data_IF_714368417904
#
_entry.id   IF_714368417904
#
_cell.length_a   1.000
_cell.length_b   1.000
_cell.length_c   1.000
_cell.angle_alpha   90.00
_cell.angle_beta   90.00
_cell.angle_gamma   90.00
#
_symmetry.space_group_name_H-M   'P 1'
#
loop_
_entity.id
_entity.type
_entity.pdbx_description
1 polymer ?
#
# COMPACT_ATOMS: atom_id res chain seq x y z
N UNK A 1 -15.59 50.01 -18.42
CA UNK A 1 -16.26 48.84 -18.16
C UNK A 1 -15.14 48.13 -17.34
N UNK A 2 -15.56 47.45 -16.67
CA UNK A 2 -14.42 46.48 -15.52
C UNK A 2 -14.85 45.14 -16.02
N UNK A 3 -13.59 44.48 -16.98
CA UNK A 3 -13.90 42.90 -16.95
C UNK A 3 -13.52 42.29 -15.46
N UNK A 4 -14.60 41.40 -15.14
CA UNK A 4 -14.58 40.50 -14.09
C UNK A 4 -13.88 39.16 -14.68
N UNK A 5 -13.15 38.87 -14.10
CA UNK A 5 -11.91 37.55 -14.90
C UNK A 5 -12.65 36.31 -13.58
N UNK A 6 -13.40 35.58 -13.84
CA UNK A 6 -13.96 34.67 -12.89
C UNK A 6 -13.00 33.66 -13.06
N UNK A 7 -12.14 33.23 -11.88
CA UNK A 7 -11.10 31.85 -12.10
C UNK A 7 -11.79 31.01 -11.56
N UNK A 8 -11.83 29.81 -11.92
CA UNK A 8 -12.66 28.79 -11.85
C UNK A 8 -11.58 27.91 -10.96
N UNK A 9 -11.57 28.09 -9.84
CA UNK A 9 -10.76 27.08 -9.57
C UNK A 9 -11.70 25.36 -9.07
N UNK A 10 -11.29 24.42 -9.88
CA UNK A 10 -11.58 23.58 -10.16
C UNK A 10 -10.47 22.62 -9.28
N UNK A 11 -11.08 22.20 -7.92
CA UNK A 11 -10.57 21.08 -7.02
C UNK A 11 -10.77 20.16 -7.01
N UNK A 12 -9.72 19.05 -8.07
CA UNK A 12 -9.70 18.13 -8.58
C UNK A 12 -9.36 16.93 -6.70
N UNK A 13 -11.03 17.34 -6.52
CA UNK A 13 -10.49 15.97 -5.09
C UNK A 13 -10.06 14.42 -6.22
N UNK A 14 -8.80 14.29 -6.03
CA UNK A 14 -8.55 12.90 -6.37
C UNK A 14 -8.73 12.12 -5.22
N UNK A 15 -9.55 11.12 -5.50
CA UNK A 15 -10.05 10.33 -4.62
C UNK A 15 -8.85 9.52 -4.02
N UNK A 16 -8.26 9.89 -3.34
CA UNK A 16 -6.90 9.17 -2.80
C UNK A 16 -7.56 7.46 -2.38
N UNK A 17 -6.82 6.28 -3.35
CA UNK A 17 -7.69 5.44 -3.07
C UNK A 17 -6.74 4.47 -1.81
N UNK A 18 -7.39 4.46 -0.54
CA UNK A 18 -7.03 4.20 0.82
C UNK A 18 -7.01 3.16 0.63
N UNK A 19 -5.50 2.33 0.24
CA UNK A 19 -5.38 0.58 0.57
C UNK A 19 -5.47 0.29 1.63
N UNK A 20 -6.69 -0.43 2.32
CA UNK A 20 -6.82 -0.81 3.57
C UNK A 20 -5.67 -2.07 3.43
N UNK A 21 -4.80 -1.63 4.41
CA UNK A 21 -3.84 -2.74 4.74
C UNK A 21 -4.31 -3.56 5.68
N UNK A 22 -4.50 -4.99 5.92
CA UNK A 22 -4.90 -5.99 6.97
C UNK A 22 -3.89 -5.89 8.12
N UNK A 23 -3.79 -6.25 9.26
CA UNK A 23 -2.92 -6.45 10.17
C UNK A 23 -3.38 -7.77 11.11
N UNK A 24 -2.24 -8.90 10.54
CA UNK A 24 -2.60 -9.97 10.38
C UNK A 24 -1.87 -10.48 11.77
N UNK A 25 -1.19 -10.13 12.11
CA UNK A 25 -0.67 -10.39 13.61
C UNK A 25 0.17 -8.67 13.94
N UNK A 26 -0.15 -8.48 15.33
CA UNK A 26 0.44 -7.54 16.18
C UNK A 26 0.69 -8.09 17.97
N UNK A 27 1.57 -7.65 17.99
CA UNK A 27 2.17 -7.63 19.99
C UNK A 27 2.76 -6.29 20.02
N UNK A 28 2.15 -5.51 20.88
CA UNK A 28 2.92 -4.49 21.40
C UNK A 28 3.23 -5.01 23.03
N UNK A 29 2.76 -6.23 23.43
CA UNK A 29 3.42 -6.58 24.73
C UNK A 29 2.00 -6.21 26.11
N UNK A 30 1.31 -5.21 25.36
CA UNK A 30 0.55 -4.33 26.52
C UNK A 30 -0.29 -6.17 27.02
N UNK A 31 -1.02 -6.51 26.74
CA UNK A 31 -1.80 -7.97 27.04
C UNK A 31 -1.24 -8.18 28.44
N UNK A 32 -0.07 -8.54 28.11
CA UNK A 32 0.66 -9.28 29.39
C UNK A 32 1.36 -8.59 30.68
N UNK A 33 1.53 -8.96 31.72
CA UNK A 33 1.88 -8.52 32.72
C UNK A 33 3.18 -8.57 32.91
N UNK A 34 4.17 -7.67 33.74
CA UNK A 34 5.19 -7.47 33.97
C UNK A 34 5.72 -9.24 34.59
N UNK A 35 6.83 -9.44 34.02
CA UNK A 35 7.64 -10.79 34.45
C UNK A 35 6.92 -11.96 33.59
N UNK A 36 5.77 -12.00 32.97
CA UNK A 36 5.43 -13.29 32.08
C UNK A 36 6.27 -13.39 31.33
N UNK A 37 6.73 -14.94 31.11
CA UNK A 37 7.41 -15.63 30.62
C UNK A 37 6.68 -16.10 28.84
N UNK A 38 7.45 -15.27 27.83
CA UNK A 38 6.84 -14.89 26.37
C UNK A 38 6.56 -16.61 25.69
N UNK A 39 7.79 -17.65 26.31
CA UNK A 39 7.45 -18.90 25.53
C UNK A 39 6.17 -19.52 25.72
N UNK A 40 5.60 -19.01 27.22
CA UNK A 40 3.89 -19.59 27.66
C UNK A 40 3.15 -18.48 26.89
N UNK A 41 3.42 -17.89 26.42
CA UNK A 41 2.70 -17.01 25.34
C UNK A 41 2.75 -17.02 23.38
N UNK A 42 3.09 -18.12 23.34
CA UNK A 42 3.25 -18.70 22.00
C UNK A 42 4.48 -18.15 21.37
N UNK A 43 5.53 -17.45 21.85
CA UNK A 43 7.08 -17.06 20.89
C UNK A 43 7.88 -18.85 21.52
N UNK A 44 8.69 -18.66 20.43
CA UNK A 44 9.85 -19.62 20.78
C UNK A 44 11.30 -18.83 21.06
N UNK A 45 11.53 -18.78 22.00
CA UNK A 45 13.29 -18.80 21.87
C UNK A 45 14.52 -19.78 22.41
N UNK A 46 15.25 -19.50 21.42
CA UNK A 46 16.49 -20.16 21.69
C UNK A 46 18.16 -19.30 22.47
N UNK A 47 18.39 -20.12 23.23
CA UNK A 47 19.75 -19.47 24.02
C UNK A 47 19.46 -18.54 24.84
N UNK A 48 18.06 -18.42 25.24
CA UNK A 48 17.97 -17.32 26.46
C UNK A 48 16.64 -17.63 27.12
N UNK A 49 16.39 -16.68 27.38
CA UNK A 49 14.55 -15.83 28.05
C UNK A 49 13.90 -14.64 27.37
N UNK A 50 13.05 -14.84 27.14
CA UNK A 50 12.06 -13.32 26.73
C UNK A 50 10.93 -13.42 28.01
N UNK A 51 11.12 -12.23 28.02
CA UNK A 51 9.59 -11.92 29.58
C UNK A 51 9.46 -10.42 28.91
N UNK A 52 8.24 -10.05 29.59
CA UNK A 52 7.14 -8.52 29.50
C UNK A 52 7.81 -7.97 30.35
N UNK A 53 8.47 -7.23 30.20
CA UNK A 53 9.02 -5.75 30.92
C UNK A 53 8.25 -4.49 31.06
N UNK A 54 7.76 -3.93 32.25
CA UNK A 54 7.25 -2.16 31.91
C UNK A 54 8.40 -1.79 32.20
N UNK A 55 8.05 -0.62 31.27
CA UNK A 55 9.34 0.42 31.14
C UNK A 55 9.39 1.16 32.74
N UNK A 56 8.57 1.66 33.83
CA UNK A 56 8.73 2.01 34.74
C UNK A 56 8.99 1.34 35.40
N UNK A 57 9.25 -0.17 35.60
CA UNK A 57 9.96 -1.04 36.61
C UNK A 57 11.94 -0.98 36.13
N UNK A 58 11.66 -1.22 34.82
CA UNK A 58 12.91 -1.40 34.25
C UNK A 58 13.87 0.18 34.25
N UNK A 59 13.47 1.35 34.51
CA UNK A 59 14.29 2.46 35.08
C UNK A 59 14.61 3.03 33.12
N UNK A 60 13.59 2.39 32.54
CA UNK A 60 13.97 2.88 30.83
C UNK A 60 12.40 3.05 30.11
N UNK A 61 12.17 2.94 28.84
CA UNK A 61 11.18 3.53 28.20
C UNK A 61 10.75 2.10 27.24
N UNK A 62 9.86 2.18 27.26
CA UNK A 62 8.82 1.38 25.88
C UNK A 62 8.99 2.07 24.61
N UNK A 63 8.87 1.50 23.77
CA UNK A 63 8.39 2.54 22.23
C UNK A 63 7.14 3.34 21.95
N UNK A 64 6.18 1.97 22.93
CA UNK A 64 4.92 2.69 22.62
C UNK A 64 4.20 2.10 23.98
N UNK A 65 2.92 2.21 24.45
CA UNK A 65 2.82 1.71 25.67
C UNK A 65 3.51 2.08 26.65
N UNK A 66 3.74 0.72 27.62
CA UNK A 66 4.48 0.52 28.82
C UNK A 66 4.97 -0.47 29.20
N UNK A 67 4.90 -1.41 28.10
CA UNK A 67 5.34 -3.02 28.04
C UNK A 67 6.07 -3.34 26.68
N UNK A 68 7.04 -4.10 26.90
CA UNK A 68 8.19 -4.61 25.51
C UNK A 68 8.51 -5.64 26.06
N UNK A 69 8.87 -6.67 25.53
CA UNK A 69 9.39 -7.94 25.55
C UNK A 69 11.39 -7.87 25.53
N UNK A 70 11.91 -7.96 26.93
CA UNK A 70 13.00 -8.08 27.05
C UNK A 70 13.40 -9.28 26.81
N UNK A 71 14.30 -9.46 26.19
CA UNK A 71 15.04 -10.62 25.59
C UNK A 71 16.78 -10.88 26.31
N UNK A 72 16.64 -11.88 27.05
CA UNK A 72 18.34 -12.42 27.82
C UNK A 72 19.09 -13.33 26.96
N UNK A 73 19.41 -12.87 26.07
CA UNK A 73 20.74 -13.99 25.90
C UNK A 73 21.42 -14.94 26.50
N UNK A 74 21.60 -16.45 27.04
CA UNK A 74 22.43 -17.06 27.04
C UNK A 74 23.47 -17.48 26.54
N UNK A 75 23.62 -17.13 25.60
CA UNK A 75 24.60 -17.63 24.35
C UNK A 75 24.50 -16.43 23.25
N UNK A 76 25.59 -17.10 22.06
CA UNK A 76 26.23 -15.80 21.40
C UNK A 76 25.54 -15.94 20.17
N UNK A 77 24.54 -16.37 19.72
CA UNK A 77 23.36 -16.82 19.03
C UNK A 77 22.23 -16.92 19.51
N UNK A 78 21.19 -16.08 19.47
CA UNK A 78 19.92 -15.87 20.21
C UNK A 78 18.78 -15.64 19.05
N UNK A 79 17.37 -16.23 19.26
CA UNK A 79 16.52 -15.98 18.67
C UNK A 79 15.78 -15.84 18.99
N UNK A 80 14.33 -14.81 19.14
CA UNK A 80 12.69 -14.21 19.62
C UNK A 80 12.36 -14.96 18.06
N UNK A 81 11.59 -15.59 18.22
CA UNK A 81 10.72 -16.21 17.18
C UNK A 81 8.76 -16.16 17.34
N UNK A 82 8.04 -16.06 16.53
CA UNK A 82 6.74 -15.93 16.45
C UNK A 82 6.47 -16.99 14.77
N UNK A 83 5.67 -18.25 15.14
CA UNK A 83 5.67 -19.20 13.92
C UNK A 83 4.39 -18.65 13.64
N UNK A 84 4.00 -18.51 12.46
CA UNK A 84 2.38 -17.46 11.59
C UNK A 84 2.09 -18.70 10.34
N UNK A 85 0.77 -18.84 9.95
CA UNK A 85 0.17 -19.49 8.85
C UNK A 85 -0.54 -17.94 7.99
N UNK A 86 0.52 -17.79 6.82
CA UNK A 86 -0.25 -17.11 6.23
C UNK A 86 -0.54 -17.63 4.74
N UNK A 87 -1.29 -16.35 3.88
CA UNK A 87 -1.77 -17.10 3.08
C UNK A 87 -0.90 -17.06 1.82
N UNK A 88 -0.74 -18.15 0.97
CA UNK A 88 0.19 -18.05 -0.33
C UNK A 88 -0.67 -16.95 -1.42
N UNK A 89 0.18 -16.65 -2.25
CA UNK A 89 0.03 -15.60 -3.02
C UNK A 89 -0.27 -13.91 -2.76
N UNK A 90 -0.27 -13.57 -1.54
CA UNK A 90 0.06 -12.83 -0.50
C UNK A 90 1.04 -11.94 -0.25
N UNK A 91 1.06 -10.60 -0.03
CA UNK A 91 2.48 -10.12 0.09
C UNK A 91 2.54 -9.16 1.34
N UNK A 92 3.29 -9.52 2.40
CA UNK A 92 3.43 -8.98 3.74
C UNK A 92 4.44 -7.80 3.86
N UNK A 93 4.13 -7.08 4.99
CA UNK A 93 5.47 -6.69 5.22
C UNK A 93 5.74 -7.07 7.10
N UNK A 94 6.24 -7.54 7.44
CA UNK A 94 7.16 -7.43 8.64
C UNK A 94 7.46 -6.50 9.30
N UNK A 95 6.82 -5.97 9.98
CA UNK A 95 7.70 -4.86 11.50
C UNK A 95 7.90 -4.65 12.59
N UNK A 96 9.13 -4.04 13.04
CA UNK A 96 9.58 -4.80 14.62
C UNK A 96 10.67 -3.39 15.22
N UNK A 97 10.19 -3.31 16.71
CA UNK A 97 10.88 -2.10 16.65
C UNK A 97 11.79 -3.18 17.65
N UNK A 98 13.66 -2.41 17.77
CA UNK A 98 14.26 -3.20 18.16
C UNK A 98 15.40 -2.19 18.88
N UNK A 99 15.84 -2.59 20.23
CA UNK A 99 16.88 -1.56 20.64
C UNK A 99 18.07 -2.86 21.57
N UNK A 100 19.50 -2.11 21.49
CA UNK A 100 19.87 -2.85 22.29
C UNK A 100 20.62 -1.81 23.20
N UNK A 101 20.28 -1.99 24.93
CA UNK A 101 21.27 -1.16 25.64
C UNK A 101 22.61 -1.04 25.79
N UNK A 102 23.25 -2.62 25.21
CA UNK A 102 25.03 -2.61 25.04
C UNK A 102 25.49 -1.77 23.35
N UNK A 103 24.44 -1.73 22.62
CA UNK A 103 24.75 -1.61 21.21
C UNK A 103 25.00 -2.90 20.78
N UNK A 104 24.63 -3.76 20.81
CA UNK A 104 25.77 -4.99 20.62
C UNK A 104 23.91 -5.27 18.73
N UNK A 105 25.18 -5.92 18.17
CA UNK A 105 24.48 -6.54 17.12
C UNK A 105 23.32 -7.62 16.80
N UNK A 106 22.09 -6.75 16.52
CA UNK A 106 20.66 -7.31 16.19
C UNK A 106 20.02 -7.36 14.55
N UNK A 107 19.06 -7.82 14.36
CA UNK A 107 18.28 -8.38 13.00
C UNK A 107 16.90 -8.60 13.35
N UNK A 108 16.33 -8.12 12.44
CA UNK A 108 15.04 -8.67 12.31
C UNK A 108 15.06 -10.00 10.86
N UNK A 109 14.24 -10.83 11.10
CA UNK A 109 14.29 -11.96 9.54
C UNK A 109 13.04 -12.33 9.41
N UNK A 110 12.48 -12.36 8.31
CA UNK A 110 10.93 -13.26 7.99
C UNK A 110 11.75 -14.48 7.45
N UNK A 111 10.87 -15.55 7.72
CA UNK A 111 11.52 -16.80 7.05
C UNK A 111 10.05 -17.66 6.30
N UNK A 112 10.25 -17.68 5.27
CA UNK A 112 8.56 -18.58 4.52
C UNK A 112 9.67 -19.65 3.85
N UNK A 113 9.37 -20.73 3.72
CA UNK A 113 9.38 -22.10 3.17
C UNK A 113 11.31 -21.71 3.50
N UNK A 114 12.14 -22.49 2.47
CA UNK A 114 13.57 -22.08 2.88
C UNK A 114 14.06 -21.26 3.18
N UNK A 115 13.35 -19.63 2.27
CA UNK A 115 14.02 -18.20 2.38
C UNK A 115 14.31 -17.44 3.46
N UNK A 116 15.05 -16.96 4.11
CA UNK A 116 15.39 -16.04 5.05
C UNK A 116 15.69 -14.84 4.07
N UNK A 117 14.48 -14.23 5.00
CA UNK A 117 14.74 -12.38 4.22
C UNK A 117 14.67 -11.35 5.43
N UNK A 118 16.34 -10.98 5.65
CA UNK A 118 16.50 -10.44 6.57
C UNK A 118 16.55 -8.59 6.48
N UNK A 119 16.45 -7.77 7.59
CA UNK A 119 16.67 -6.92 7.46
C UNK A 119 18.59 -6.21 7.52
N UNK A 120 18.93 -5.55 8.04
CA UNK A 120 20.24 -5.28 8.20
C UNK A 120 20.50 -5.24 9.55
N UNK A 121 21.81 -5.81 10.25
CA UNK A 121 22.01 -5.84 11.13
C UNK A 121 22.68 -4.46 11.33
N UNK A 122 21.79 -4.17 12.72
CA UNK A 122 21.88 -3.04 13.39
C UNK A 122 22.45 -2.96 14.71
N UNK A 123 23.12 -2.56 15.54
CA UNK A 123 23.74 -2.00 17.09
C UNK A 123 22.97 -0.60 17.94
N UNK A 124 21.93 -0.75 17.41
CA UNK A 124 21.06 0.48 18.11
C UNK A 124 20.88 0.53 19.23
N UNK A 125 21.43 1.41 20.53
CA UNK A 125 20.81 2.12 21.69
C UNK A 125 19.41 2.41 21.75
N UNK A 126 19.12 3.43 20.71
CA UNK A 126 18.10 3.64 20.69
C UNK A 126 16.83 2.55 19.64
N UNK A 127 15.51 2.34 20.10
CA UNK A 127 14.49 2.05 19.42
C UNK A 127 14.34 2.41 18.16
N UNK A 128 14.75 1.34 17.29
CA UNK A 128 15.14 1.36 15.39
C UNK A 128 14.11 0.26 14.98
N UNK A 129 13.36 0.99 13.93
CA UNK A 129 12.40 0.00 13.21
C UNK A 129 13.37 -0.53 12.11
N UNK A 130 12.73 -1.98 11.98
CA UNK A 130 13.20 -2.87 10.99
C UNK A 130 11.91 -3.12 10.14
N UNK A 131 11.74 -3.08 9.18
CA UNK A 131 10.41 -3.19 7.70
C UNK A 131 10.66 -4.37 6.93
N UNK A 132 10.09 -5.40 6.80
CA UNK A 132 10.86 -6.45 5.59
C UNK A 132 9.48 -7.20 4.78
N UNK A 133 9.82 -6.74 3.96
CA UNK A 133 8.53 -7.30 2.87
C UNK A 133 8.78 -8.69 1.95
N UNK A 134 8.13 -9.31 2.13
CA UNK A 134 7.85 -10.86 1.75
C UNK A 134 6.66 -10.97 0.58
N UNK A 135 7.08 -12.04 0.08
CA UNK A 135 5.39 -12.61 -0.71
C UNK A 135 5.47 -14.27 -0.67
N UNK A 136 4.48 -14.58 0.24
CA UNK A 136 4.29 -16.18 0.31
C UNK A 136 3.82 -17.27 -1.18
N UNK A 137 5.08 -17.94 -1.33
CA UNK A 137 4.95 -18.51 -2.54
C UNK A 137 4.00 -19.50 -2.43
N UNK A 138 3.47 -20.19 -3.52
CA UNK A 138 2.85 -21.48 -3.39
C UNK A 138 2.86 -22.45 -2.56
N UNK A 139 2.66 -22.97 -1.72
CA UNK A 139 3.02 -24.16 -0.43
C UNK A 139 3.82 -24.01 0.40
N UNK A 140 4.23 -22.09 0.45
CA UNK A 140 5.15 -22.03 1.88
C UNK A 140 4.20 -21.31 2.97
N UNK A 141 3.35 -21.71 3.16
CA UNK A 141 1.89 -21.29 4.21
C UNK A 141 2.56 -20.80 6.03
N UNK A 142 3.94 -21.51 6.18
CA UNK A 142 4.30 -21.83 7.70
C UNK A 142 5.40 -20.73 7.31
N UNK A 143 5.23 -19.27 7.72
CA UNK A 143 6.32 -18.41 8.31
C UNK A 143 6.72 -18.21 9.61
N UNK A 144 8.19 -17.90 9.88
CA UNK A 144 8.67 -17.57 10.99
C UNK A 144 8.86 -16.21 11.29
N UNK A 145 8.94 -15.08 12.00
CA UNK A 145 9.42 -13.86 11.99
C UNK A 145 10.09 -14.06 13.19
N UNK A 146 10.99 -13.16 13.05
CA UNK A 146 11.69 -13.27 14.42
C UNK A 146 13.19 -12.24 14.59
N UNK A 147 13.16 -12.24 15.60
CA UNK A 147 14.99 -11.27 16.14
C UNK A 147 16.13 -11.85 16.38
N UNK A 148 17.14 -11.89 15.60
CA UNK A 148 18.54 -12.20 15.77
C UNK A 148 19.15 -11.51 16.80
N UNK A 149 19.96 -12.05 17.36
CA UNK A 149 20.89 -11.22 18.26
C UNK A 149 22.76 -12.01 18.27
N UNK A 150 23.68 -11.47 17.68
CA UNK A 150 24.82 -11.61 18.41
C UNK A 150 25.98 -10.36 18.29
N UNK A 151 26.99 -10.47 19.64
CA UNK A 151 27.25 -11.36 20.44
C UNK A 151 26.22 -11.59 21.57
N UNK A 152 26.14 -12.35 22.66
CA UNK A 152 25.62 -12.25 23.68
C UNK A 152 25.27 -10.66 24.36
N UNK A 153 24.26 -9.95 23.96
CA UNK A 153 23.86 -8.82 24.74
C UNK A 153 22.03 -8.94 25.12
N UNK A 154 21.43 -8.34 25.67
CA UNK A 154 19.75 -8.17 26.07
C UNK A 154 19.61 -7.33 24.77
N UNK A 155 18.77 -7.82 24.15
CA UNK A 155 17.86 -7.07 22.77
C UNK A 155 16.21 -6.48 23.60
N UNK A 156 15.52 -5.60 23.69
CA UNK A 156 14.15 -5.22 23.55
C UNK A 156 13.53 -4.92 22.47
N UNK A 157 12.26 -5.51 22.38
CA UNK A 157 11.62 -6.07 21.32
C UNK A 157 10.14 -4.96 21.26
N UNK A 158 9.66 -4.49 20.44
CA UNK A 158 8.41 -3.83 20.40
C UNK A 158 7.56 -3.75 19.34
N UNK A 159 6.10 -3.40 19.34
CA UNK A 159 5.50 -3.56 18.14
C UNK A 159 5.66 -4.25 17.45
N UNK A 160 5.78 -5.49 17.41
CA UNK A 160 6.08 -6.56 16.84
C UNK A 160 4.46 -7.13 15.59
N UNK A 161 4.58 -7.27 14.57
CA UNK A 161 3.51 -6.44 13.66
C UNK A 161 3.97 -7.34 12.50
N UNK A 162 2.79 -8.22 11.77
CA UNK A 162 2.81 -8.84 10.37
C UNK A 162 1.29 -8.19 9.59
N UNK A 163 1.69 -7.70 8.55
CA UNK A 163 0.27 -7.01 7.85
C UNK A 163 0.53 -7.50 6.36
N UNK A 164 -0.43 -7.53 6.02
CA UNK A 164 -0.84 -7.98 4.95
C UNK A 164 -1.32 -6.91 3.67
N UNK A 165 0.05 -6.79 2.40
CA UNK A 165 -0.59 -5.91 2.26
C UNK A 165 -1.36 -6.14 1.39
N UNK A 166 -2.59 -5.24 1.00
CA UNK A 166 -3.56 -5.24 -0.30
C UNK A 166 -3.20 -5.08 -1.53
N UNK A 167 -2.55 -6.23 -2.22
CA UNK A 167 -2.04 -6.29 -3.34
C UNK A 167 -3.54 -5.07 -4.33
N UNK A 168 -2.31 -4.36 -4.93
CA UNK A 168 -2.71 -3.09 -6.06
C UNK A 168 -3.21 -3.64 -7.15
N UNK A 169 -5.15 -4.03 -6.77
CA UNK A 169 -5.40 -4.54 -7.74
C UNK A 169 -5.32 -3.69 -8.51
N UNK A 170 -5.05 -3.60 -9.33
CA UNK A 170 -5.63 -2.43 -11.16
C UNK A 170 -6.78 -2.73 -10.97
N UNK A 171 -7.78 -3.71 -10.35
CA UNK A 171 -8.96 -3.83 -10.80
C UNK A 171 -9.73 -2.93 -10.24
N UNK A 172 -10.54 -1.79 -10.85
CA UNK A 172 -10.91 -0.74 -11.46
C UNK A 172 -10.42 0.53 -10.56
N UNK A 173 -9.31 1.11 -11.61
CA UNK A 173 -9.64 2.71 -11.67
C UNK A 173 -10.61 3.17 -12.67
N UNK A 174 -11.82 3.35 -11.41
CA UNK A 174 -12.84 4.00 -12.25
C UNK A 174 -12.38 4.91 -12.98
N UNK A 175 -12.10 5.31 -14.13
CA UNK A 175 -11.86 6.24 -15.21
C UNK A 175 -13.41 7.59 -14.67
N UNK A 176 -13.34 8.02 -13.87
CA UNK A 176 -14.62 9.01 -13.92
C UNK A 176 -14.44 9.90 -14.83
N UNK A 177 -15.55 9.96 -15.76
CA UNK A 177 -16.12 10.68 -17.01
C UNK A 177 -15.83 9.30 -18.13
N UNK A 178 -16.07 10.21 -19.38
CA UNK A 178 -16.52 9.33 -20.75
C UNK A 178 -15.25 8.61 -20.93
N UNK A 179 -16.41 7.47 -21.39
CA UNK A 179 -15.08 6.56 -22.23
C UNK A 179 -15.35 6.62 -23.50
N UNK A 180 -14.04 6.38 -24.24
CA UNK A 180 -13.77 6.58 -25.81
C UNK A 180 -13.87 5.57 -26.21
N UNK A 181 -14.45 4.50 -27.25
CA UNK A 181 -13.72 3.26 -27.62
C UNK A 181 -13.99 3.31 -29.33
N UNK A 182 -13.20 3.17 -30.11
CA UNK A 182 -13.09 2.65 -31.85
C UNK A 182 -14.15 1.47 -31.68
N UNK A 183 -15.22 1.61 -32.26
CA UNK A 183 -16.76 0.78 -32.92
C UNK A 183 -15.70 0.07 -34.09
N UNK A 184 -15.76 0.61 -35.05
CA UNK A 184 -15.27 0.43 -36.36
C UNK A 184 -13.99 1.34 -36.75
N UNK A 185 -13.70 1.48 -38.15
CA UNK A 185 -12.63 2.23 -39.21
C UNK A 185 -13.15 3.52 -39.46
N UNK A 186 -12.73 4.73 -38.48
CA UNK A 186 -13.24 5.75 -38.42
C UNK A 186 -14.43 6.06 -37.37
N UNK A 187 -14.88 5.32 -36.81
CA UNK A 187 -16.46 5.26 -36.11
C UNK A 187 -16.15 5.11 -34.49
N UNK A 188 -16.43 6.00 -33.37
CA UNK A 188 -15.91 6.00 -31.89
C UNK A 188 -17.12 5.76 -31.45
N UNK A 189 -17.42 5.16 -30.39
CA UNK A 189 -18.34 5.41 -29.23
C UNK A 189 -18.10 6.32 -28.08
N UNK A 190 -18.85 6.68 -27.39
CA UNK A 190 -18.78 7.63 -26.41
C UNK A 190 -19.52 6.53 -25.55
N UNK A 191 -19.01 5.94 -24.14
CA UNK A 191 -20.12 6.29 -23.29
C UNK A 191 -19.77 6.82 -21.97
N UNK A 192 -21.26 7.28 -21.03
CA UNK A 192 -21.26 8.17 -19.95
C UNK A 192 -21.82 7.79 -18.89
N UNK A 193 -21.63 7.91 -17.64
CA UNK A 193 -22.58 7.80 -16.21
C UNK A 193 -24.00 8.58 -16.44
N UNK A 194 -23.91 9.97 -17.62
CA UNK A 194 -24.78 11.13 -17.69
C UNK A 194 -25.11 11.21 -19.31
N UNK A 195 -26.17 11.22 -19.91
CA UNK A 195 -27.00 11.67 -20.88
C UNK A 195 -25.90 12.77 -21.63
N UNK A 196 -25.38 12.89 -23.03
CA UNK A 196 -24.77 13.54 -23.43
C UNK A 196 -25.10 15.02 -24.32
N UNK A 197 -24.85 15.99 -23.80
CA UNK A 197 -25.77 17.13 -24.14
C UNK A 197 -24.99 17.62 -25.81
N UNK A 198 -23.64 17.71 -25.98
CA UNK A 198 -22.98 17.71 -26.93
C UNK A 198 -21.40 16.98 -27.14
N UNK A 199 -20.86 16.74 -28.44
CA UNK A 199 -19.70 16.40 -28.40
C UNK A 199 -19.19 17.30 -29.64
N UNK A 200 -18.06 17.99 -29.33
CA UNK A 200 -17.66 18.34 -30.45
C UNK A 200 -15.95 17.95 -30.75
N UNK A 201 -15.11 17.72 -31.97
CA UNK A 201 -14.16 16.99 -32.43
C UNK A 201 -13.61 18.08 -32.87
N UNK A 202 -11.98 18.14 -33.01
CA UNK A 202 -11.21 19.72 -33.19
C UNK A 202 -10.27 18.30 -33.52
N UNK A 203 -9.34 18.80 -34.24
CA UNK A 203 -7.63 18.80 -34.97
C UNK A 203 -6.75 18.90 -33.74
N UNK A 204 -5.84 18.24 -33.97
CA UNK A 204 -4.76 18.93 -32.99
C UNK A 204 -3.90 20.54 -33.12
N UNK A 205 -4.89 21.10 -33.67
CA UNK A 205 -4.39 22.75 -34.34
C UNK A 205 -5.78 23.11 -33.47
N UNK A 206 -6.43 22.82 -33.01
CA UNK A 206 -7.78 23.25 -32.09
C UNK A 206 -9.14 23.62 -33.09
N UNK A 207 -8.96 23.28 -34.89
CA UNK A 207 -10.07 23.42 -35.68
C UNK A 207 -11.30 22.81 -35.08
N UNK A 208 -12.11 23.21 -35.24
CA UNK A 208 -13.35 22.23 -35.61
C UNK A 208 -13.54 21.64 -36.70
N UNK A 209 -13.89 19.87 -36.42
CA UNK A 209 -13.94 18.88 -37.56
C UNK A 209 -15.43 18.90 -37.59
N UNK A 210 -15.71 18.52 -36.58
CA UNK A 210 -17.51 17.63 -36.02
C UNK A 210 -18.19 18.19 -35.16
N UNK A 211 -19.47 18.18 -34.87
CA UNK A 211 -20.20 18.85 -33.95
C UNK A 211 -21.25 17.55 -34.02
N UNK A 212 -21.93 17.39 -32.62
CA UNK A 212 -22.92 16.82 -32.56
C UNK A 212 -23.67 17.51 -31.37
N UNK A 213 -25.09 18.35 -31.64
CA UNK A 213 -25.98 18.85 -30.34
C UNK A 213 -26.50 17.84 -30.40
N UNK A 214 -27.37 17.52 -29.01
CA UNK A 214 -28.92 16.95 -28.60
C UNK A 214 -28.87 15.56 -28.58
N UNK A 215 -27.20 14.90 -28.30
CA UNK A 215 -27.38 13.60 -28.60
C UNK A 215 -28.25 12.37 -27.53
N UNK A 216 -28.56 13.35 -26.43
CA UNK A 216 -29.64 12.97 -25.69
C UNK A 216 -29.86 11.16 -25.00
N UNK A 217 -28.51 10.80 -25.49
CA UNK A 217 -28.04 9.29 -24.93
C UNK A 217 -26.85 9.43 -24.00
N UNK A 218 -26.71 8.69 -23.37
CA UNK A 218 -25.60 8.08 -22.50
C UNK A 218 -24.72 7.30 -23.21
N UNK A 219 -25.00 6.66 -24.45
CA UNK A 219 -23.89 5.96 -25.64
C UNK A 219 -24.11 6.99 -26.97
N UNK A 220 -23.07 7.57 -27.45
CA UNK A 220 -23.07 8.50 -28.57
C UNK A 220 -22.04 7.72 -29.58
N UNK A 221 -22.68 7.55 -30.76
CA UNK A 221 -21.51 7.44 -31.98
C UNK A 221 -21.17 8.33 -32.68
N UNK A 222 -20.04 8.65 -33.23
CA UNK A 222 -19.73 9.83 -33.80
C UNK A 222 -18.42 8.99 -34.81
N UNK A 223 -18.84 9.54 -36.59
CA UNK A 223 -17.98 9.07 -37.45
C UNK A 223 -17.19 10.22 -37.75
N UNK A 224 -15.24 9.76 -38.11
CA UNK A 224 -14.83 10.58 -38.74
C UNK A 224 -14.15 10.25 -40.43
N UNK A 225 -15.07 9.33 -41.01
CA UNK A 225 -14.72 8.90 -41.88
C UNK A 225 -14.78 10.04 -43.02
N UNK A 226 -13.47 10.00 -44.27
CA UNK A 226 -13.61 11.40 -44.85
C UNK A 226 -12.71 12.64 -43.97
N UNK A 227 -12.28 12.70 -43.04
CA UNK A 227 -11.24 12.90 -42.50
C UNK A 227 -9.77 12.68 -42.58
N UNK A 228 -8.88 13.36 -43.01
CA UNK A 228 -7.31 12.90 -42.54
C UNK A 228 -7.40 12.10 -41.55
N UNK A 229 -5.97 11.46 -41.41
CA UNK A 229 -5.77 10.42 -40.79
C UNK A 229 -5.04 11.32 -39.55
N UNK A 230 -5.01 11.03 -38.02
CA UNK A 230 -4.25 11.49 -37.62
C UNK A 230 -4.61 11.81 -35.78
N UNK A 231 -4.67 12.89 -35.26
CA UNK A 231 -4.92 13.28 -33.43
C UNK A 231 -6.03 13.90 -33.26
N UNK A 232 -6.80 13.51 -32.88
CA UNK A 232 -8.02 14.51 -32.56
C UNK A 232 -8.17 14.68 -31.14
N UNK A 233 -8.79 15.71 -30.91
CA UNK A 233 -9.70 16.00 -29.80
C UNK A 233 -10.85 16.17 -29.51
N UNK A 234 -11.80 15.20 -28.40
CA UNK A 234 -12.90 15.00 -27.89
C UNK A 234 -13.31 16.20 -26.86
N UNK A 235 -14.22 17.41 -26.98
CA UNK A 235 -15.21 17.84 -25.63
C UNK A 235 -16.29 17.37 -25.58
N UNK A 236 -16.59 16.81 -24.50
CA UNK A 236 -18.35 16.33 -24.52
C UNK A 236 -18.15 16.63 -23.23
N UNK A 237 -19.81 17.28 -23.51
CA UNK A 237 -20.30 17.89 -22.40
C UNK A 237 -21.74 17.13 -21.97
N UNK A 238 -21.76 16.84 -20.57
CA UNK A 238 -23.11 16.36 -20.39
C UNK A 238 -24.36 16.81 -20.19
N UNK A 239 -25.49 16.69 -20.28
CA UNK A 239 -26.79 17.50 -19.66
C UNK A 239 -27.01 18.18 -18.89
N UNK A 240 -25.95 18.06 -17.54
CA UNK A 240 -25.50 18.93 -16.22
C UNK A 240 -24.34 20.02 -16.68
N UNK A 241 -24.07 20.21 -17.70
CA UNK A 241 -22.98 21.32 -18.60
C UNK A 241 -21.79 20.53 -17.96
N UNK A 242 -21.11 19.31 -17.44
CA UNK A 242 -19.66 19.17 -16.94
C UNK A 242 -19.01 18.72 -18.31
N UNK A 243 -17.87 19.36 -18.29
CA UNK A 243 -17.27 19.12 -19.38
C UNK A 243 -15.54 18.18 -19.09
N UNK A 244 -15.83 17.43 -20.34
CA UNK A 244 -14.72 16.29 -20.20
C UNK A 244 -13.86 16.36 -21.63
N UNK A 245 -12.58 16.23 -21.79
CA UNK A 245 -11.86 16.48 -22.65
C UNK A 245 -10.98 14.54 -22.83
N UNK A 246 -11.03 14.33 -24.36
CA UNK A 246 -10.18 12.80 -24.75
C UNK A 246 -9.84 13.20 -25.99
N UNK A 247 -8.59 12.25 -25.93
CA UNK A 247 -7.72 12.38 -27.36
C UNK A 247 -8.09 11.14 -27.94
N UNK A 248 -8.51 10.82 -29.19
CA UNK A 248 -8.82 9.66 -30.18
C UNK A 248 -7.60 9.87 -31.25
N UNK A 249 -7.48 8.84 -31.90
CA UNK A 249 -6.71 8.56 -33.26
C UNK A 249 -7.15 7.69 -34.28
N UNK A 250 -7.50 8.79 -35.52
CA UNK A 250 -8.09 8.00 -36.51
C UNK A 250 -7.16 7.69 -37.47
N UNK A 251 -7.20 6.09 -37.59
CA UNK A 251 -6.24 5.32 -38.58
C UNK A 251 -6.99 5.18 -39.79
#
# INVERSE_FOLDING_TARGET
>A
MKKSLLFIIGIFMGLATIKAQTVVFEDGFESYTHGDNLTGQGYSVWEGSATVTNAAEAGGDAFSGSNFAQCEPSGNSFYFRKNLTLEEGKTYTFEVMTKSPDGKNHKAVAKVGDRNIAGDLVGATDWTKTSITFTVEAGETEAIMWVYSWPQSRVDIDEFKVIEESATAISKVKVDGPRVTRAASGEFKVSTDNKVSSISVYTSSGQLVKQMTNAGDSEVTFNLNGQSQGLYILRIVDVRGNVSVKKVVNN
#
